data_IF_499524831595
#
_entry.id   IF_499524831595
#
_cell.length_a   1.000
_cell.length_b   1.000
_cell.length_c   1.000
_cell.angle_alpha   90.00
_cell.angle_beta   90.00
_cell.angle_gamma   90.00
#
_symmetry.space_group_name_H-M   'P 1'
#
loop_
_entity.id
_entity.type
_entity.pdbx_description
1 polymer ?
#
# COMPACT_ATOMS: atom_id res chain seq x y z
N UNK A 1 38.46 14.78 23.15
CA UNK A 1 37.23 13.98 22.97
C UNK A 1 36.90 14.21 21.65
N UNK A 2 37.26 13.23 21.01
CA UNK A 2 37.28 13.48 19.26
C UNK A 2 35.48 12.77 19.23
N UNK A 3 35.14 14.09 18.78
CA UNK A 3 33.32 13.81 18.13
C UNK A 3 33.63 12.84 16.67
N UNK A 4 33.24 11.23 16.64
CA UNK A 4 33.80 10.54 16.18
C UNK A 4 32.46 10.82 15.03
N UNK A 5 32.89 11.30 14.07
CA UNK A 5 31.72 11.57 12.55
C UNK A 5 31.13 10.33 12.72
N UNK A 6 29.97 10.65 12.96
CA UNK A 6 28.90 10.00 13.25
C UNK A 6 28.81 9.32 11.54
N UNK A 7 28.54 7.86 11.40
CA UNK A 7 28.11 7.71 10.10
C UNK A 7 26.81 7.81 9.95
N UNK A 8 26.07 7.74 8.36
CA UNK A 8 24.61 7.85 8.24
C UNK A 8 24.65 6.22 8.50
N UNK A 9 25.79 5.29 8.57
CA UNK A 9 25.21 3.82 9.16
C UNK A 9 25.18 3.36 10.54
N UNK A 10 25.23 4.63 11.34
CA UNK A 10 25.09 4.56 12.47
C UNK A 10 24.27 4.83 13.39
N UNK A 11 22.94 4.91 12.46
CA UNK A 11 21.32 5.49 12.92
C UNK A 11 20.55 4.46 12.62
N UNK A 12 20.08 3.83 13.14
CA UNK A 12 19.09 2.50 12.99
C UNK A 12 18.10 3.02 11.83
N UNK A 13 18.42 2.41 10.73
CA UNK A 13 17.57 2.36 9.50
C UNK A 13 16.25 1.79 9.32
N UNK A 14 15.91 1.43 10.82
CA UNK A 14 14.52 0.86 10.65
C UNK A 14 13.32 1.80 11.62
N UNK A 15 13.35 2.87 10.69
CA UNK A 15 12.63 3.93 10.49
C UNK A 15 10.90 3.04 10.06
N UNK A 16 10.88 2.09 9.77
CA UNK A 16 9.71 1.57 9.51
C UNK A 16 8.78 1.09 10.34
N UNK A 17 7.43 1.24 9.84
CA UNK A 17 6.39 0.58 10.57
C UNK A 17 6.70 -1.53 10.98
N UNK A 18 5.89 -2.00 12.14
CA UNK A 18 5.87 -3.58 11.98
C UNK A 18 5.24 -3.87 10.83
N UNK A 19 5.15 -5.07 10.41
CA UNK A 19 4.05 -5.99 9.57
C UNK A 19 2.72 -5.73 10.14
N UNK A 20 2.70 -6.23 11.27
CA UNK A 20 1.37 -6.23 12.31
C UNK A 20 0.56 -4.55 11.56
N UNK A 21 0.57 -3.72 11.33
CA UNK A 21 0.31 -2.50 11.09
C UNK A 21 -0.08 -2.41 9.62
N UNK A 22 1.09 -2.78 8.64
CA UNK A 22 1.02 -3.34 7.34
C UNK A 22 -0.33 -4.15 6.64
N UNK A 23 -0.27 -5.34 8.13
CA UNK A 23 -1.06 -6.14 7.09
C UNK A 23 -2.58 -5.88 7.16
N UNK A 24 -2.63 -4.81 8.88
CA UNK A 24 -4.09 -4.42 9.16
C UNK A 24 -4.60 -3.28 8.20
N UNK A 25 -3.14 -2.50 7.86
CA UNK A 25 -3.80 -1.63 6.57
C UNK A 25 -4.27 -2.01 5.19
N UNK A 26 -3.59 -3.15 5.23
CA UNK A 26 -3.84 -3.49 4.30
C UNK A 26 -6.02 -4.05 4.27
N UNK A 27 -6.00 -4.73 5.27
CA UNK A 27 -7.65 -4.86 5.60
C UNK A 27 -8.43 -3.92 5.48
N UNK A 28 -7.57 -3.23 6.10
CA UNK A 28 -8.91 -1.46 6.04
C UNK A 28 -8.74 -1.08 4.69
N UNK A 29 -8.34 -1.67 3.96
CA UNK A 29 -8.36 -0.92 2.15
C UNK A 29 -9.85 -1.60 2.05
N UNK A 30 -9.80 -2.62 2.96
CA UNK A 30 -11.13 -4.21 2.40
C UNK A 30 -12.29 -3.42 3.48
N UNK A 31 -13.49 -2.65 2.81
CA UNK A 31 -14.11 -1.82 3.69
C UNK A 31 -15.27 -2.61 4.70
N UNK A 32 -15.81 -3.40 4.26
CA UNK A 32 -16.62 -4.61 4.91
C UNK A 32 -15.81 -5.98 5.11
N UNK A 33 -14.52 -5.90 5.59
CA UNK A 33 -13.61 -6.44 6.85
C UNK A 33 -13.55 -5.89 8.29
N UNK A 34 -13.57 -6.89 8.96
CA UNK A 34 -13.49 -6.70 10.32
C UNK A 34 -12.46 -7.48 10.76
N UNK A 35 -11.54 -6.77 11.57
CA UNK A 35 -9.82 -6.42 11.72
C UNK A 35 -9.84 -6.96 13.07
N UNK A 36 -9.55 -8.21 13.51
CA UNK A 36 -9.09 -8.87 14.75
C UNK A 36 -7.90 -8.78 15.25
N UNK A 37 -7.38 -7.81 15.53
CA UNK A 37 -5.77 -8.05 16.41
C UNK A 37 -5.50 -8.77 17.47
N UNK A 38 -5.15 -9.67 16.96
CA UNK A 38 -4.92 -10.88 18.29
C UNK A 38 -3.27 -10.40 19.00
N UNK A 39 -3.92 -10.05 20.33
CA UNK A 39 -2.53 -9.32 20.65
C UNK A 39 -2.58 -8.52 22.09
N UNK A 40 -1.78 -8.43 22.82
CA UNK A 40 -1.44 -7.04 23.63
C UNK A 40 -2.20 -5.66 22.90
N UNK A 41 -2.90 -4.77 23.90
CA UNK A 41 -4.15 -3.36 23.49
C UNK A 41 -2.83 -2.53 23.09
N UNK A 42 -1.70 -2.65 23.06
CA UNK A 42 -0.43 -1.52 22.26
C UNK A 42 -0.40 -1.67 21.07
N UNK A 43 -0.36 -3.00 20.99
CA UNK A 43 -0.40 -3.42 19.04
C UNK A 43 -1.39 -2.92 18.39
N UNK A 44 -2.73 -3.28 18.82
CA UNK A 44 -3.87 -2.45 18.43
C UNK A 44 -3.85 -1.10 18.30
N UNK A 45 -3.68 -0.36 19.55
CA UNK A 45 -3.63 0.78 19.15
C UNK A 45 -2.50 1.63 18.14
N UNK A 46 -1.57 1.07 18.03
CA UNK A 46 -0.68 1.64 17.20
C UNK A 46 -0.62 1.70 15.88
N UNK A 47 -1.32 0.17 15.43
CA UNK A 47 -1.73 -0.16 14.06
C UNK A 47 -3.50 0.44 13.63
N UNK A 48 -4.40 0.63 14.69
CA UNK A 48 -5.04 1.75 14.50
C UNK A 48 -4.56 3.13 14.07
N UNK A 49 -3.54 3.24 15.35
CA UNK A 49 -3.48 5.14 15.30
C UNK A 49 -2.63 5.43 13.61
N UNK A 50 -2.64 4.76 12.64
CA UNK A 50 -1.80 4.96 11.73
C UNK A 50 -3.44 4.73 10.15
N UNK A 51 -4.15 3.95 10.68
CA UNK A 51 -5.19 3.51 9.95
C UNK A 51 -6.02 4.86 10.15
N UNK A 52 -6.70 5.21 11.62
CA UNK A 52 -7.23 6.36 11.54
C UNK A 52 -6.89 7.49 10.82
N UNK A 53 -5.56 8.25 10.91
CA UNK A 53 -5.20 9.15 9.91
C UNK A 53 -5.76 9.52 8.08
N UNK A 54 -6.31 8.19 7.68
CA UNK A 54 -7.34 8.32 6.84
C UNK A 54 -8.71 7.67 6.64
N UNK A 55 -9.19 6.98 7.58
CA UNK A 55 -10.20 6.41 8.13
C UNK A 55 -10.44 6.57 9.74
N UNK A 56 -11.56 7.40 9.70
CA UNK A 56 -11.95 7.70 11.12
C UNK A 56 -13.09 6.83 11.39
N UNK A 57 -13.11 5.96 11.28
CA UNK A 57 -14.22 5.10 11.31
C UNK A 57 -13.78 3.59 11.57
N UNK A 58 -12.30 3.74 11.55
CA UNK A 58 -11.81 2.04 11.18
C UNK A 58 -12.08 1.50 12.97
N UNK A 59 -11.91 2.04 14.03
CA UNK A 59 -12.12 1.69 15.15
C UNK A 59 -13.23 1.25 15.44
N UNK A 60 -14.60 1.07 14.58
CA UNK A 60 -15.94 0.30 14.89
C UNK A 60 -15.98 -1.27 14.18
N UNK A 61 -14.57 -1.03 13.33
CA UNK A 61 -14.25 -2.53 12.63
C UNK A 61 -12.65 -3.24 12.98
N UNK A 62 -12.01 -3.31 13.91
CA UNK A 62 -10.82 -3.15 14.44
C UNK A 62 -11.02 -3.47 15.50
N UNK A 63 -10.68 -4.26 15.83
CA UNK A 63 -10.69 -5.08 17.63
C UNK A 63 -9.59 -5.80 18.34
N UNK A 64 -9.42 -5.72 19.48
CA UNK A 64 -8.15 -6.34 19.91
C UNK A 64 -8.60 -7.68 20.81
N UNK A 65 -8.18 -8.70 20.94
CA UNK A 65 -8.29 -9.77 21.91
C UNK A 65 -7.61 -9.42 23.38
N UNK A 66 -6.80 -8.43 23.61
CA UNK A 66 -6.70 -7.96 25.04
C UNK A 66 -5.56 -8.92 25.62
N UNK A 67 -4.71 -9.55 24.74
CA UNK A 67 -3.98 -10.71 25.49
C UNK A 67 -2.85 -10.30 26.76
N UNK A 68 -3.23 -10.73 27.74
CA UNK A 68 -2.58 -10.85 29.18
C UNK A 68 -1.33 -11.64 29.36
N UNK A 69 -0.84 -11.75 30.36
CA UNK A 69 0.29 -12.80 30.43
C UNK A 69 -0.46 -14.37 30.88
N UNK A 70 -1.58 -14.73 31.31
CA UNK A 70 -2.05 -16.06 31.70
C UNK A 70 -2.58 -16.44 30.04
N UNK A 71 -2.52 -15.56 29.16
CA UNK A 71 -2.53 -16.35 27.18
C UNK A 71 -1.65 -16.62 26.69
N UNK A 72 -0.16 -16.52 27.85
CA UNK A 72 1.47 -17.28 27.42
C UNK A 72 1.29 -18.11 27.79
N UNK A 73 0.35 -18.98 28.61
CA UNK A 73 0.22 -20.06 29.73
C UNK A 73 -0.83 -20.76 28.96
N UNK A 74 -1.76 -20.71 28.57
CA UNK A 74 -3.07 -21.21 28.40
C UNK A 74 -3.82 -21.15 27.37
N UNK A 75 -2.91 -20.41 26.13
CA UNK A 75 -3.27 -19.90 24.82
C UNK A 75 -4.39 -18.71 25.03
N UNK A 76 -4.77 -18.49 23.60
CA UNK A 76 -5.54 -17.06 23.39
C UNK A 76 -6.80 -17.60 22.88
N UNK A 77 -7.35 -18.60 23.25
CA UNK A 77 -8.56 -19.23 22.71
C UNK A 77 -10.03 -18.21 23.06
N UNK A 78 -9.66 -18.51 25.30
CA UNK A 78 -10.86 -17.65 25.73
C UNK A 78 -11.04 -16.12 25.16
N UNK A 79 -9.66 -15.68 25.18
CA UNK A 79 -9.61 -14.13 24.53
C UNK A 79 -10.35 -14.14 23.36
N UNK A 80 -9.94 -14.60 22.20
CA UNK A 80 -10.45 -15.27 20.88
C UNK A 80 -12.02 -15.24 20.70
N UNK A 81 -12.38 -15.97 21.65
CA UNK A 81 -13.74 -16.57 21.27
C UNK A 81 -14.60 -15.47 22.16
N UNK A 82 -14.12 -14.62 22.88
CA UNK A 82 -14.65 -13.60 23.78
C UNK A 82 -15.03 -12.05 22.54
N UNK A 83 -13.49 -11.97 22.32
CA UNK A 83 -13.95 -11.15 20.66
C UNK A 83 -14.28 -11.28 19.88
N UNK A 84 -14.80 -12.72 19.16
CA UNK A 84 -15.20 -13.21 18.38
C UNK A 84 -16.84 -13.41 18.60
N UNK A 85 -17.08 -13.15 19.75
CA UNK A 85 -18.86 -13.63 19.90
C UNK A 85 -20.01 -12.97 19.31
N UNK A 86 -19.87 -11.25 19.17
CA UNK A 86 -20.75 -10.50 18.05
C UNK A 86 -20.93 -11.18 17.15
N UNK A 87 -19.94 -11.72 16.19
CA UNK A 87 -19.65 -12.03 14.62
C UNK A 87 -20.10 -13.60 14.17
N UNK A 88 -20.83 -13.93 15.57
CA UNK A 88 -21.16 -15.48 15.34
C UNK A 88 -22.83 -15.24 14.59
N UNK A 89 -23.08 -14.69 15.38
CA UNK A 89 -24.67 -14.43 14.66
C UNK A 89 -24.66 -13.26 13.71
N UNK A 90 -24.02 -12.20 13.25
CA UNK A 90 -23.68 -11.39 12.19
C UNK A 90 -22.30 -11.35 11.74
N UNK A 91 -21.69 -12.27 11.04
CA UNK A 91 -20.85 -12.85 10.59
C UNK A 91 -20.43 -11.59 9.42
N UNK A 92 -19.03 -10.80 9.46
CA UNK A 92 -18.93 -9.88 8.54
C UNK A 92 -18.68 -10.43 6.89
N UNK A 93 -18.39 -9.66 5.73
CA UNK A 93 -18.33 -10.05 4.90
C UNK A 93 -16.49 -10.89 4.43
N UNK A 94 -15.72 -10.37 5.23
CA UNK A 94 -14.79 -10.56 5.53
C UNK A 94 -13.66 -10.50 7.17
N UNK A 95 -13.61 -11.79 7.63
CA UNK A 95 -12.88 -11.59 9.30
C UNK A 95 -11.67 -11.81 9.20
N UNK A 96 -10.38 -10.98 9.50
CA UNK A 96 -8.73 -10.94 8.74
C UNK A 96 -8.73 -11.19 10.86
N UNK A 97 -7.83 -11.95 10.94
CA UNK A 97 -6.99 -12.72 12.35
C UNK A 97 -5.39 -11.88 12.01
N UNK A 98 -5.44 -11.08 12.71
CA UNK A 98 -4.06 -10.33 12.71
C UNK A 98 -3.23 -10.67 13.85
N UNK A 99 -2.08 -11.62 13.72
CA UNK A 99 -1.64 -12.27 15.45
C UNK A 99 -0.58 -11.06 15.49
N UNK A 100 0.27 -10.58 16.41
CA UNK A 100 1.12 -9.54 16.97
C UNK A 100 2.20 -10.75 17.44
N UNK A 101 3.55 -9.88 17.71
CA UNK A 101 4.50 -10.67 17.81
C UNK A 101 4.56 -11.53 19.02
N UNK A 102 3.53 -11.18 20.20
CA UNK A 102 3.63 -11.84 21.46
C UNK A 102 2.51 -13.48 20.83
N UNK A 103 1.32 -13.20 20.39
CA UNK A 103 0.54 -13.71 19.69
C UNK A 103 1.28 -15.06 18.77
N UNK A 104 1.86 -14.68 17.83
CA UNK A 104 2.72 -15.85 17.30
C UNK A 104 3.76 -16.51 18.43
N UNK A 105 4.05 -16.07 19.43
CA UNK A 105 5.01 -16.85 20.07
C UNK A 105 3.90 -18.09 20.70
N UNK A 106 3.03 -17.69 21.28
CA UNK A 106 2.33 -18.94 21.55
C UNK A 106 2.32 -19.99 20.89
N UNK A 107 1.93 -19.64 19.24
CA UNK A 107 1.60 -20.22 18.32
C UNK A 107 -0.06 -21.10 18.48
N UNK A 108 -0.96 -20.57 18.57
CA UNK A 108 -2.71 -21.09 18.36
C UNK A 108 -2.79 -21.13 17.47
N UNK A 109 -3.57 -21.86 16.96
CA UNK A 109 -4.03 -21.82 15.37
C UNK A 109 -5.34 -21.18 15.27
N UNK A 110 -5.17 -19.96 15.19
CA UNK A 110 -6.38 -18.78 15.75
C UNK A 110 -7.47 -18.59 14.43
N UNK A 111 -7.39 -19.75 13.14
CA UNK A 111 -8.30 -19.58 12.29
C UNK A 111 -9.04 -21.23 12.94
N UNK A 112 -8.30 -22.12 13.51
CA UNK A 112 -9.09 -22.95 13.87
C UNK A 112 -10.10 -23.00 14.91
N UNK A 113 -9.62 -22.07 15.84
CA UNK A 113 -10.03 -21.42 17.07
C UNK A 113 -11.49 -20.59 16.35
N UNK A 114 -11.03 -19.74 15.51
CA UNK A 114 -12.62 -18.90 15.12
C UNK A 114 -13.69 -19.73 13.81
N UNK A 115 -12.57 -21.24 13.96
CA UNK A 115 -13.88 -21.84 13.02
C UNK A 115 -14.89 -22.60 14.29
N UNK A 116 -14.09 -22.92 15.10
CA UNK A 116 -14.89 -23.35 16.46
C UNK A 116 -15.81 -22.86 17.18
N UNK A 117 -15.79 -21.38 17.02
CA UNK A 117 -16.08 -20.13 17.61
C UNK A 117 -17.69 -19.70 16.96
N UNK A 118 -17.60 -20.67 15.59
CA UNK A 118 -18.94 -20.95 14.53
C UNK A 118 -18.54 -19.74 13.62
N UNK A 119 -17.67 -18.95 13.30
CA UNK A 119 -17.27 -18.33 12.41
C UNK A 119 -17.59 -18.77 11.13
N UNK A 120 -18.40 -18.35 9.80
CA UNK A 120 -19.06 -18.98 9.15
C UNK A 120 -18.36 -17.93 7.94
N UNK A 121 -18.13 -17.01 7.82
CA UNK A 121 -17.66 -15.80 7.19
C UNK A 121 -16.09 -16.44 6.35
N UNK A 122 -15.62 -15.71 5.49
CA UNK A 122 -14.26 -15.81 4.81
C UNK A 122 -12.99 -15.74 6.30
N UNK A 123 -12.32 -16.41 6.44
CA UNK A 123 -11.26 -16.09 7.35
C UNK A 123 -10.29 -15.98 6.81
N UNK A 124 -9.31 -14.81 7.08
CA UNK A 124 -8.13 -14.59 7.05
C UNK A 124 -7.25 -14.41 8.29
N UNK A 125 -6.31 -15.32 8.46
CA UNK A 125 -5.57 -15.80 10.07
C UNK A 125 -4.13 -15.42 9.31
N UNK A 126 -3.35 -14.50 10.10
CA UNK A 126 -2.34 -13.88 9.66
C UNK A 126 -1.59 -13.87 10.94
N UNK A 127 -0.56 -14.37 11.12
CA UNK A 127 0.79 -14.81 11.63
C UNK A 127 1.68 -13.24 11.35
N UNK A 128 1.73 -12.42 11.97
CA UNK A 128 2.69 -11.24 11.51
C UNK A 128 3.96 -11.23 12.79
N UNK A 129 4.05 -12.28 13.63
CA UNK A 129 4.49 -12.70 14.92
C UNK A 129 6.24 -12.15 14.12
N UNK A 130 7.25 -12.00 14.69
CA UNK A 130 8.36 -12.03 14.78
C UNK A 130 8.84 -10.62 14.15
N UNK A 131 9.96 -10.50 14.61
CA UNK A 131 11.05 -9.55 14.70
C UNK A 131 11.23 -9.07 13.00
N UNK A 132 10.59 -9.75 12.01
CA UNK A 132 10.23 -10.13 10.49
C UNK A 132 9.33 -9.21 9.56
N UNK A 133 9.65 -8.57 8.84
CA UNK A 133 8.87 -7.62 7.88
C UNK A 133 8.60 -6.28 8.62
N UNK A 134 9.01 -5.46 7.39
CA UNK A 134 8.44 -3.84 7.49
C UNK A 134 6.93 -3.71 7.40
N UNK A 135 6.59 -2.94 7.36
CA UNK A 135 4.86 -2.16 6.94
C UNK A 135 4.59 -2.80 5.49
N UNK A 136 5.54 -2.84 4.54
CA UNK A 136 5.48 -3.50 2.97
C UNK A 136 5.26 -4.81 3.78
N UNK A 137 6.13 -5.63 3.87
CA UNK A 137 6.10 -6.92 4.35
C UNK A 137 4.63 -7.05 4.44
N UNK A 138 4.24 -6.46 5.62
CA UNK A 138 2.89 -7.34 6.26
C UNK A 138 1.46 -6.78 5.17
N UNK A 139 1.65 -6.06 4.63
CA UNK A 139 0.98 -5.82 3.45
C UNK A 139 0.77 -6.76 2.41
N UNK A 140 1.80 -6.88 1.73
CA UNK A 140 2.05 -7.86 0.84
C UNK A 140 1.91 -9.24 1.15
N UNK A 141 2.12 -10.04 2.55
CA UNK A 141 1.88 -10.83 3.26
C UNK A 141 0.24 -10.97 3.45
N UNK A 142 -0.53 -10.00 3.86
CA UNK A 142 -1.80 -10.01 3.92
C UNK A 142 -2.80 -10.06 2.75
N UNK A 143 -2.10 -9.23 1.89
CA UNK A 143 -2.56 -9.28 0.12
C UNK A 143 -2.66 -10.92 -0.33
N UNK A 144 -1.42 -11.41 -0.40
CA UNK A 144 -1.11 -12.44 -1.35
C UNK A 144 -1.98 -13.64 -0.29
N UNK A 145 -2.35 -13.78 0.96
CA UNK A 145 -3.00 -14.65 1.79
C UNK A 145 -4.83 -14.43 1.71
N UNK A 146 -5.22 -12.92 1.77
CA UNK A 146 -6.45 -12.84 1.27
C UNK A 146 -6.81 -13.68 -0.27
N UNK A 147 -5.88 -13.25 -1.21
CA UNK A 147 -6.21 -12.98 -2.77
C UNK A 147 -6.51 -14.40 -3.22
N UNK A 148 -6.10 -15.43 -2.77
CA UNK A 148 -6.34 -17.05 -3.02
C UNK A 148 -7.77 -17.23 -2.60
N UNK A 149 -8.12 -16.47 -1.15
CA UNK A 149 -9.58 -17.19 -0.63
C UNK A 149 -10.88 -16.50 -1.41
N UNK A 150 -10.41 -15.04 -1.88
CA UNK A 150 -11.49 -14.38 -2.29
C UNK A 150 -11.67 -14.55 -3.40
N UNK A 151 -10.49 -14.91 -4.32
CA UNK A 151 -10.81 -14.80 -6.03
C UNK A 151 -12.04 -15.90 -6.22
N UNK A 152 -12.42 -15.28 -6.93
CA UNK A 152 -13.35 -16.40 -7.67
C UNK A 152 -13.16 -16.91 -8.57
N UNK A 153 -11.67 -17.05 -8.88
CA UNK A 153 -11.21 -17.98 -9.97
C UNK A 153 -11.19 -16.69 -11.51
N UNK A 154 -10.70 -17.43 -12.71
CA UNK A 154 -10.67 -16.94 -13.33
C UNK A 154 -12.35 -16.43 -14.46
N UNK A 155 -12.25 -15.14 -14.29
CA UNK A 155 -13.20 -14.41 -15.22
C UNK A 155 -12.86 -13.91 -16.75
N UNK A 156 -13.92 -13.68 -17.36
CA UNK A 156 -13.77 -12.66 -18.58
C UNK A 156 -13.52 -11.41 -18.82
N UNK A 157 -12.14 -11.19 -19.43
CA UNK A 157 -11.80 -10.04 -19.42
C UNK A 157 -12.19 -9.57 -20.32
N UNK A 158 -12.79 -8.45 -18.95
CA UNK A 158 -13.29 -6.85 -19.80
C UNK A 158 -12.36 -5.87 -20.38
N UNK A 159 -12.34 -5.93 -21.88
CA UNK A 159 -11.61 -4.43 -22.32
C UNK A 159 -11.53 -3.22 -21.39
N UNK A 160 -10.00 -2.87 -21.95
CA UNK A 160 -10.06 -1.18 -21.33
C UNK A 160 -10.03 -1.19 -19.88
N UNK A 161 -9.72 -2.42 -19.24
CA UNK A 161 -9.78 -2.44 -17.82
C UNK A 161 -9.03 -3.18 -17.17
N UNK A 162 -8.59 -2.28 -16.07
CA UNK A 162 -7.45 -2.04 -15.61
C UNK A 162 -7.64 -2.22 -14.08
N UNK A 163 -6.57 -2.29 -13.13
CA UNK A 163 -6.59 -2.72 -11.76
C UNK A 163 -5.32 -2.06 -11.29
N UNK A 164 -5.95 -1.26 -10.25
CA UNK A 164 -4.22 -0.23 -9.28
C UNK A 164 -4.34 -1.45 -8.62
N UNK A 165 -2.86 -2.07 -8.46
CA UNK A 165 -2.43 -3.08 -7.55
C UNK A 165 -1.34 -2.06 -6.73
N UNK A 166 -1.23 -2.16 -5.44
CA UNK A 166 0.02 -1.88 -4.05
C UNK A 166 -0.74 -0.12 -3.55
N UNK A 167 -1.82 -0.36 -3.75
CA UNK A 167 -2.04 1.09 -2.82
C UNK A 167 -2.67 0.82 -1.50
N UNK A 168 -2.40 1.96 -0.79
CA UNK A 168 -2.91 2.25 0.46
C UNK A 168 -2.87 3.19 1.12
N UNK A 169 -4.30 3.45 2.00
CA UNK A 169 -4.35 5.19 2.69
C UNK A 169 -3.63 5.81 3.30
N UNK A 170 -2.68 4.58 4.07
CA UNK A 170 -1.77 4.78 5.04
C UNK A 170 -0.58 5.66 4.60
N UNK A 171 -0.11 5.61 3.70
CA UNK A 171 1.04 6.33 2.76
C UNK A 171 0.27 7.62 2.89
N UNK A 172 1.64 8.70 2.51
CA UNK A 172 1.37 9.77 2.74
C UNK A 172 0.28 10.03 1.97
N UNK A 173 -0.76 10.75 1.67
CA UNK A 173 -1.62 11.59 0.40
C UNK A 173 -2.03 10.73 -0.33
N UNK A 174 -1.91 8.76 0.36
CA UNK A 174 -2.27 7.84 -0.60
C UNK A 174 -4.08 7.82 -0.77
N UNK A 175 -4.72 8.10 -0.33
CA UNK A 175 -6.44 8.29 -0.56
C UNK A 175 -6.27 9.46 -1.89
N UNK A 176 -6.05 10.65 -2.04
CA UNK A 176 -5.54 11.59 -2.97
C UNK A 176 -5.16 10.86 -3.87
N UNK A 177 -4.17 10.38 -3.83
CA UNK A 177 -3.41 9.40 -5.13
C UNK A 177 -3.98 8.87 -5.66
N UNK A 178 -4.54 8.06 -5.37
CA UNK A 178 -5.64 6.79 -5.78
C UNK A 178 -6.61 7.17 -6.40
N UNK A 179 -7.56 8.57 -5.88
CA UNK A 179 -8.46 9.58 -6.74
C UNK A 179 -8.01 9.91 -7.64
N UNK A 180 -6.75 10.56 -7.64
CA UNK A 180 -6.13 11.32 -9.27
C UNK A 180 -5.65 10.09 -10.25
N UNK A 181 -5.14 9.42 -9.98
CA UNK A 181 -4.83 7.90 -10.57
C UNK A 181 -6.29 7.27 -11.15
N UNK A 182 -6.83 7.23 -10.76
CA UNK A 182 -8.28 7.06 -11.17
C UNK A 182 -8.87 7.75 -12.37
N UNK A 183 -8.60 8.97 -11.88
CA UNK A 183 -8.89 10.21 -12.77
C UNK A 183 -8.79 10.15 -13.79
N UNK A 184 -7.40 10.40 -13.62
CA UNK A 184 -6.42 10.51 -15.20
C UNK A 184 -6.77 9.22 -15.92
N UNK A 185 -6.79 8.01 -15.18
CA UNK A 185 -6.65 6.52 -16.30
C UNK A 185 -8.46 6.69 -16.74
N UNK A 186 -9.31 7.10 -15.82
CA UNK A 186 -10.80 6.81 -16.85
C UNK A 186 -10.86 8.24 -18.07
N UNK A 187 -10.05 9.30 -17.41
CA UNK A 187 -9.87 10.24 -18.65
C UNK A 187 -9.35 9.55 -19.88
N UNK A 188 -8.49 8.95 -19.43
CA UNK A 188 -7.77 8.33 -20.95
C UNK A 188 -8.57 7.28 -21.14
N UNK A 189 -9.98 7.08 -20.91
CA UNK A 189 -10.87 5.99 -21.52
C UNK A 189 -10.69 4.72 -20.96
N UNK A 190 -9.67 4.42 -19.91
CA UNK A 190 -9.79 3.15 -19.04
C UNK A 190 -10.70 3.09 -18.30
N UNK A 191 -11.29 1.69 -17.41
CA UNK A 191 -12.29 1.57 -16.35
C UNK A 191 -11.23 0.87 -15.33
N UNK A 192 -11.33 1.35 -14.34
CA UNK A 192 -10.65 0.89 -13.42
C UNK A 192 -11.81 0.18 -12.64
N UNK A 193 -11.50 -0.71 -12.55
CA UNK A 193 -12.24 -2.03 -11.77
C UNK A 193 -11.79 -2.57 -10.15
N UNK A 194 -10.75 -1.73 -9.92
CA UNK A 194 -10.13 -2.46 -8.58
C UNK A 194 -9.17 -1.39 -8.19
N UNK A 195 -9.02 -0.78 -6.59
CA UNK A 195 -7.61 -0.58 -6.24
C UNK A 195 -7.17 -1.26 -5.20
N UNK A 196 -6.45 -2.40 -5.31
CA UNK A 196 -6.25 -3.21 -4.28
C UNK A 196 -5.47 -2.86 -3.24
N UNK A 197 -6.34 -2.67 -1.92
CA UNK A 197 -5.95 -1.89 -0.66
C UNK A 197 -6.59 -0.59 -0.35
N UNK A 198 -7.48 -0.30 -1.38
CA UNK A 198 -8.03 1.22 -0.83
C UNK A 198 -9.23 1.27 -1.42
N UNK A 199 -10.28 0.90 -0.26
CA UNK A 199 -11.95 1.10 -0.69
C UNK A 199 -12.78 0.09 -1.39
N UNK A 200 -11.88 -0.89 -1.20
CA UNK A 200 -12.39 -2.13 -1.77
C UNK A 200 -13.78 -3.12 -1.39
N UNK A 201 -14.47 -3.80 -1.39
CA UNK A 201 -15.08 -4.77 -1.19
C UNK A 201 -14.57 -6.17 -1.09
N UNK A 202 -14.79 -7.33 -0.12
CA UNK A 202 -14.43 -8.39 0.34
C UNK A 202 -14.93 -8.76 -1.07
N UNK A 203 -16.05 -9.04 -1.41
CA UNK A 203 -16.91 -9.13 -2.97
C UNK A 203 -16.27 -8.45 -3.88
N UNK A 204 -15.67 -7.43 -3.76
CA UNK A 204 -14.91 -6.65 -5.17
C UNK A 204 -13.07 -7.60 -5.33
N UNK A 205 -12.97 -7.88 -4.29
CA UNK A 205 -11.84 -9.00 -4.62
C UNK A 205 -11.99 -9.87 -6.07
N UNK A 206 -13.47 -10.41 -5.60
CA UNK A 206 -13.52 -11.80 -6.63
C UNK A 206 -13.56 -11.32 -8.12
N UNK A 207 -13.58 -9.89 -8.21
CA UNK A 207 -13.81 -9.32 -9.63
C UNK A 207 -12.17 -8.88 -10.09
N UNK A 208 -11.13 -8.64 -9.69
CA UNK A 208 -9.62 -8.44 -9.60
C UNK A 208 -9.00 -9.38 -11.13
N UNK A 209 -9.77 -10.18 -11.43
CA UNK A 209 -9.49 -11.38 -12.68
C UNK A 209 -10.23 -10.50 -13.85
N UNK A 210 -11.10 -9.90 -14.30
CA UNK A 210 -11.71 -9.46 -15.33
C UNK A 210 -10.99 -8.37 -15.78
N UNK A 211 -9.88 -7.70 -15.02
CA UNK A 211 -9.02 -6.77 -15.75
C UNK A 211 -8.34 -7.45 -16.78
N UNK A 212 -7.95 -6.44 -17.87
CA UNK A 212 -7.15 -6.62 -18.93
C UNK A 212 -5.56 -6.32 -18.28
N UNK A 213 -5.25 -5.66 -17.43
CA UNK A 213 -4.22 -4.91 -17.32
C UNK A 213 -4.05 -4.76 -15.89
N UNK A 214 -3.00 -5.28 -14.70
CA UNK A 214 -2.93 -5.23 -13.50
C UNK A 214 -1.28 -3.97 -13.95
N UNK A 215 -1.44 -2.75 -12.92
CA UNK A 215 -0.54 -1.79 -13.00
C UNK A 215 -0.28 -1.41 -11.01
N UNK A 216 0.60 -1.83 -10.89
CA UNK A 216 1.45 -2.19 -10.03
C UNK A 216 2.11 -0.74 -9.41
N UNK A 217 1.44 0.03 -8.48
CA UNK A 217 1.90 1.61 -8.00
C UNK A 217 2.93 1.64 -7.01
N UNK A 218 3.00 1.06 -6.12
CA UNK A 218 4.13 1.12 -4.98
C UNK A 218 4.31 -1.05 -5.12
N UNK A 219 5.58 -0.97 -5.69
CA UNK A 219 5.96 -2.52 -6.29
C UNK A 219 6.60 -2.50 -4.27
N UNK A 220 7.14 -2.61 -3.06
CA UNK A 220 6.81 -3.12 -2.18
C UNK A 220 5.99 -3.19 -1.96
N UNK A 221 4.58 -2.90 -1.97
CA UNK A 221 3.15 -3.40 -1.48
C UNK A 221 2.93 -4.19 -2.42
N UNK A 222 2.58 -4.70 -3.95
CA UNK A 222 1.81 -4.76 -4.49
C UNK A 222 2.24 -6.04 -5.58
N UNK A 223 3.94 -5.90 -5.47
CA UNK A 223 4.87 -6.45 -6.52
C UNK A 223 4.09 -8.13 -6.27
N UNK A 224 3.92 -8.83 -4.93
CA UNK A 224 3.36 -10.29 -4.65
C UNK A 224 2.11 -10.75 -5.62
N UNK A 225 1.32 -9.48 -4.96
CA UNK A 225 0.18 -9.18 -5.11
C UNK A 225 -0.01 -9.65 -6.75
N UNK A 226 0.38 -9.15 -7.00
CA UNK A 226 0.20 -8.82 -9.04
C UNK A 226 0.68 -10.26 -9.39
N UNK A 227 2.17 -10.92 -9.28
CA UNK A 227 2.53 -12.19 -9.32
C UNK A 227 1.30 -12.84 -8.93
N UNK A 228 1.01 -13.11 -7.94
CA UNK A 228 0.01 -14.17 -7.80
C UNK A 228 -0.94 -13.73 -8.49
N UNK A 229 -1.56 -13.10 -8.83
CA UNK A 229 -3.15 -12.79 -9.77
C UNK A 229 -2.18 -13.06 -11.32
N UNK A 230 -0.91 -13.05 -11.82
CA UNK A 230 -0.56 -13.65 -13.09
C UNK A 230 -0.42 -15.06 -13.10
N UNK A 231 -0.32 -15.37 -11.76
CA UNK A 231 -0.24 -17.63 -11.65
C UNK A 231 -1.30 -17.37 -12.03
N UNK A 232 -2.22 -17.34 -11.41
CA UNK A 232 -4.08 -17.52 -10.84
C UNK A 232 -4.86 -17.35 -11.94
N UNK A 233 -4.55 -16.19 -12.42
CA UNK A 233 -5.46 -15.88 -13.34
C UNK A 233 -5.05 -15.61 -15.07
N UNK A 234 -3.77 -15.30 -14.93
CA UNK A 234 -3.58 -15.21 -16.60
C UNK A 234 -3.53 -13.77 -16.45
N UNK A 235 -3.48 -12.71 -16.00
CA UNK A 235 -4.35 -11.06 -15.65
C UNK A 235 -2.59 -10.60 -15.81
N UNK A 236 -1.82 -10.02 -17.11
CA UNK A 236 -0.91 -9.10 -17.13
C UNK A 236 -0.16 -8.38 -16.09
N UNK A 237 0.98 -7.79 -16.02
CA UNK A 237 0.85 -6.84 -15.21
C UNK A 237 2.07 -5.92 -15.35
N UNK A 238 2.30 -4.48 -15.11
CA UNK A 238 3.40 -3.40 -15.24
C UNK A 238 3.66 -2.83 -13.75
N UNK A 239 4.82 -2.57 -13.81
CA UNK A 239 5.82 -2.50 -12.55
C UNK A 239 6.42 -1.03 -12.84
N UNK A 240 6.00 0.04 -12.52
CA UNK A 240 6.60 1.17 -12.33
C UNK A 240 6.39 2.21 -11.05
N UNK A 241 7.45 3.41 -11.14
CA UNK A 241 7.36 3.66 -10.11
C UNK A 241 6.46 4.90 -10.12
N UNK A 242 5.63 5.15 -8.82
CA UNK A 242 4.44 5.98 -8.64
C UNK A 242 4.68 7.70 -9.42
N UNK A 243 3.80 7.99 -10.30
CA UNK A 243 4.15 9.46 -11.38
C UNK A 243 3.76 10.30 -10.46
N UNK A 244 5.06 10.80 -9.98
CA UNK A 244 5.34 11.90 -9.36
C UNK A 244 5.52 12.87 -10.47
N UNK A 245 5.21 14.33 -10.62
CA UNK A 245 5.64 15.54 -11.33
C UNK A 245 4.84 15.28 -12.73
N UNK A 246 4.99 15.94 -13.41
CA UNK A 246 3.86 15.89 -14.84
C UNK A 246 5.09 15.31 -16.00
N UNK A 247 6.35 15.25 -15.67
CA UNK A 247 7.26 14.09 -17.13
C UNK A 247 6.93 12.99 -16.29
N UNK A 248 6.90 12.81 -14.94
CA UNK A 248 6.53 11.12 -14.55
C UNK A 248 5.33 10.61 -14.76
N UNK A 249 3.96 11.78 -14.81
CA UNK A 249 2.76 11.24 -15.04
C UNK A 249 2.58 11.05 -16.80
N UNK A 250 3.34 11.82 -17.26
CA UNK A 250 3.21 11.20 -18.55
C UNK A 250 3.87 10.43 -19.02
N UNK A 251 5.19 9.91 -18.54
CA UNK A 251 5.73 8.86 -19.04
C UNK A 251 5.04 7.55 -18.55
N UNK A 252 4.70 7.86 -17.53
CA UNK A 252 3.65 6.74 -16.47
C UNK A 252 2.49 6.18 -17.65
N UNK A 253 1.06 7.06 -18.19
CA UNK A 253 0.57 6.96 -19.33
C UNK A 253 1.03 6.63 -20.36
N UNK A 254 2.00 7.30 -21.31
CA UNK A 254 2.90 6.49 -21.96
C UNK A 254 3.51 5.21 -22.16
N UNK A 255 3.42 4.65 -20.81
CA UNK A 255 4.14 2.97 -20.63
C UNK A 255 2.74 2.13 -20.50
N UNK A 256 1.70 2.49 -19.85
CA UNK A 256 0.32 1.71 -20.06
C UNK A 256 -0.08 2.02 -21.44
N UNK A 257 -0.03 2.98 -22.43
CA UNK A 257 -0.65 3.10 -23.51
C UNK A 257 -0.32 1.85 -24.42
N UNK A 258 1.40 1.74 -23.97
CA UNK A 258 1.99 0.56 -24.95
C UNK A 258 1.70 -0.42 -24.80
N UNK A 259 1.38 -0.97 -23.51
CA UNK A 259 0.68 -2.41 -23.73
C UNK A 259 -0.99 -2.35 -23.46
N UNK A 260 -1.18 -1.49 -23.41
CA UNK A 260 -2.87 -1.36 -23.16
C UNK A 260 -3.76 -0.32 -24.14
N UNK A 261 -3.93 -0.01 -25.37
CA UNK A 261 -3.81 1.44 -26.01
C UNK A 261 -4.93 1.98 -25.28
N UNK A 262 -5.19 3.42 -24.80
CA UNK A 262 -6.39 3.83 -24.66
C UNK A 262 -7.10 4.30 -25.24
N UNK A 263 -8.71 4.70 -24.93
CA UNK A 263 -9.44 4.87 -26.20
C UNK A 263 -9.87 6.38 -25.95
N UNK A 264 -9.39 7.11 -25.40
CA UNK A 264 -9.22 8.71 -25.50
C UNK A 264 -7.96 8.87 -24.80
N UNK A 265 -6.80 8.73 -25.30
CA UNK A 265 -5.17 9.18 -24.82
C UNK A 265 -5.24 11.13 -25.04
N UNK A 266 -5.91 11.37 -26.37
CA UNK A 266 -5.75 13.06 -26.71
C UNK A 266 -6.24 13.53 -25.07
N UNK A 267 -7.09 13.08 -24.54
CA UNK A 267 -8.02 14.17 -23.14
C UNK A 267 -6.85 14.10 -22.04
N UNK A 268 -6.07 12.66 -21.78
CA UNK A 268 -5.63 13.07 -20.80
C UNK A 268 -4.30 13.74 -20.76
N UNK A 269 -3.64 13.71 -22.34
CA UNK A 269 -2.27 14.27 -23.09
C UNK A 269 -2.74 16.04 -22.68
N UNK A 270 -4.02 16.07 -23.24
CA UNK A 270 -4.67 17.71 -23.28
C UNK A 270 -4.63 18.36 -21.97
N UNK A 271 -5.21 17.59 -20.87
CA UNK A 271 -5.00 18.13 -19.39
C UNK A 271 -3.34 17.62 -18.72
N UNK A 272 -2.34 16.86 -19.15
CA UNK A 272 -1.18 17.31 -18.50
C UNK A 272 -0.65 18.63 -19.25
N UNK A 273 -1.44 19.03 -20.85
CA UNK A 273 -0.90 20.23 -21.03
C UNK A 273 -1.41 21.59 -20.59
N UNK A 274 -2.83 21.41 -20.14
CA UNK A 274 -2.95 22.68 -19.42
C UNK A 274 -2.35 22.85 -18.10
N UNK A 275 -2.29 21.66 -17.16
CA UNK A 275 -1.80 21.61 -15.79
C UNK A 275 -0.28 22.51 -16.07
N UNK A 276 0.47 21.59 -17.52
CA UNK A 276 2.04 22.16 -17.42
C UNK A 276 1.77 23.95 -17.75
N UNK A 277 0.54 24.55 -18.31
CA UNK A 277 0.38 25.92 -18.35
C UNK A 277 0.38 26.34 -17.03
N UNK A 278 -0.49 26.28 -16.30
CA UNK A 278 -0.68 26.74 -14.88
C UNK A 278 -0.04 26.62 -13.96
N UNK A 279 0.77 25.27 -13.36
CA UNK A 279 1.91 24.86 -12.63
C UNK A 279 3.25 26.53 -13.54
N UNK A 280 3.87 26.63 -14.76
CA UNK A 280 4.37 27.27 -15.24
C UNK A 280 4.18 28.61 -14.89
N UNK A 281 2.58 29.20 -14.46
CA UNK A 281 2.83 30.51 -14.11
C UNK A 281 2.74 30.91 -12.50
N UNK A 282 3.06 29.42 -11.92
CA UNK A 282 2.53 29.14 -10.50
C UNK A 282 3.95 29.18 -10.06
N UNK A 283 4.78 28.67 -10.62
CA UNK A 283 6.25 28.06 -10.35
C UNK A 283 7.08 29.57 -10.97
N UNK A 284 6.96 30.50 -11.55
CA UNK A 284 7.09 31.49 -11.91
C UNK A 284 7.06 32.88 -11.01
N UNK A 285 5.22 32.77 -10.57
CA UNK A 285 5.57 33.47 -9.34
C UNK A 285 6.31 33.25 -8.30
N UNK A 286 6.41 31.72 -8.10
CA UNK A 286 6.80 31.79 -6.70
C UNK A 286 8.27 32.19 -6.92
N UNK A 287 9.23 32.00 -8.03
CA UNK A 287 10.49 32.58 -8.87
C UNK A 287 10.80 34.07 -8.45
N UNK A 288 9.87 34.76 -8.68
CA UNK A 288 9.28 36.48 -8.54
C UNK A 288 9.44 36.35 -7.31
N UNK A 289 8.61 35.86 -6.38
CA UNK A 289 9.14 36.04 -4.71
C UNK A 289 10.41 35.44 -4.30
N UNK A 290 10.75 34.13 -4.50
CA UNK A 290 11.83 33.41 -3.81
C UNK A 290 12.92 33.60 -4.44
N UNK A 291 13.16 34.36 -5.35
CA UNK A 291 14.18 33.93 -6.75
C UNK A 291 14.44 31.96 -7.08
N UNK A 292 15.29 31.79 -7.68
CA UNK A 292 15.03 30.14 -8.60
C UNK A 292 15.42 29.50 -7.52
N UNK A 293 14.47 28.41 -7.59
CA UNK A 293 14.54 27.43 -6.73
C UNK A 293 15.59 26.23 -6.96
N UNK A 294 16.89 26.70 -6.31
CA UNK A 294 18.19 26.35 -5.99
C UNK A 294 18.47 25.73 -4.86
N UNK A 295 18.81 23.84 -4.81
CA UNK A 295 19.24 24.07 -3.60
C UNK A 295 20.37 23.40 -3.72
N UNK A 296 21.39 23.59 -2.57
CA UNK A 296 22.96 23.23 -2.27
C UNK A 296 22.97 21.55 -1.79
N UNK A 297 21.64 21.03 -1.17
CA UNK A 297 21.66 19.67 -0.41
C UNK A 297 19.68 19.10 -0.29
N UNK A 298 19.52 18.44 -0.63
CA UNK A 298 18.15 17.67 -0.50
C UNK A 298 18.48 16.48 0.04
N UNK A 299 17.75 15.80 1.33
CA UNK A 299 17.54 14.74 1.45
C UNK A 299 16.29 14.33 1.29
N UNK A 300 15.92 12.91 0.72
CA UNK A 300 14.71 12.08 0.56
C UNK A 300 14.46 10.93 1.13
N UNK A 301 13.97 10.72 2.33
CA UNK A 301 13.42 9.78 3.09
C UNK A 301 11.91 9.32 3.11
N UNK A 302 11.62 8.06 2.30
CA UNK A 302 9.98 7.87 2.04
C UNK A 302 10.13 6.17 1.90
N UNK A 303 8.78 5.76 1.74
CA UNK A 303 9.17 4.23 1.24
C UNK A 303 9.47 4.43 -0.03
N UNK A 304 10.03 3.46 -0.27
CA UNK A 304 10.96 2.72 -1.69
C UNK A 304 10.53 3.63 -2.37
N UNK A 305 9.12 3.30 -3.40
CA UNK A 305 8.79 3.83 -4.68
C UNK A 305 8.64 4.92 -4.45
N UNK A 306 8.14 6.07 -3.29
CA UNK A 306 7.48 7.27 -3.21
C UNK A 306 9.21 8.21 -2.97
N UNK A 307 10.01 7.39 -2.58
CA UNK A 307 11.53 8.06 -2.22
C UNK A 307 11.94 8.23 -4.00
N UNK A 308 12.27 7.21 -4.61
CA UNK A 308 12.61 7.36 -6.04
C UNK A 308 11.81 7.81 -7.01
N UNK A 309 10.28 7.63 -6.21
CA UNK A 309 9.59 8.67 -7.70
C UNK A 309 9.54 10.00 -7.19
N UNK A 310 9.65 10.30 -5.95
CA UNK A 310 9.96 12.16 -5.59
C UNK A 310 11.49 12.39 -5.92
N UNK A 311 12.59 11.53 -6.22
CA UNK A 311 13.71 11.87 -6.68
C UNK A 311 13.94 12.07 -7.90
N UNK A 312 13.17 11.48 -8.73
CA UNK A 312 13.19 11.62 -9.91
C UNK A 312 11.58 12.89 -10.48
N UNK A 313 11.16 13.30 -9.95
CA UNK A 313 10.39 14.30 -10.09
C UNK A 313 11.22 15.58 -9.52
N UNK A 314 11.86 15.44 -8.87
CA UNK A 314 12.77 16.70 -8.32
C UNK A 314 13.91 17.21 -9.02
N UNK A 315 14.69 16.21 -9.71
CA UNK A 315 15.38 16.11 -10.89
C UNK A 315 15.08 16.50 -11.86
N UNK A 316 13.53 16.36 -12.46
CA UNK A 316 13.14 16.34 -13.86
C UNK A 316 12.74 17.97 -13.84
N UNK A 317 12.02 18.15 -12.84
CA UNK A 317 11.41 19.46 -13.04
C UNK A 317 10.80 20.07 -11.83
N UNK A 318 11.17 20.01 -10.38
CA UNK A 318 10.41 20.46 -9.44
C UNK A 318 11.61 21.57 -9.05
N UNK A 319 13.23 21.23 -8.74
CA UNK A 319 14.10 22.32 -8.46
C UNK A 319 15.39 21.88 -8.90
N UNK A 320 16.36 22.85 -8.99
CA UNK A 320 17.99 22.44 -9.59
C UNK A 320 18.53 21.92 -7.98
N UNK A 321 19.19 21.08 -7.95
CA UNK A 321 19.70 20.39 -6.84
C UNK A 321 20.92 20.25 -6.66
N UNK A 322 21.92 20.45 -6.24
CA UNK A 322 23.27 20.31 -6.33
C UNK A 322 24.05 19.26 -6.08
N UNK A 323 23.24 18.26 -4.86
CA UNK A 323 23.44 17.35 -4.02
C UNK A 323 22.23 16.64 -3.98
N UNK A 324 21.76 15.36 -4.09
CA UNK A 324 20.93 14.53 -3.88
C UNK A 324 21.14 13.31 -2.88
N UNK A 325 20.26 13.34 -1.93
CA UNK A 325 20.81 11.97 -1.01
C UNK A 325 19.58 11.38 -0.83
N UNK A 326 19.50 9.84 -1.35
CA UNK A 326 18.39 9.63 -1.31
C UNK A 326 18.22 8.10 0.00
N UNK A 327 17.69 8.51 1.48
CA UNK A 327 17.59 7.23 2.02
C UNK A 327 16.77 6.12 1.89
N UNK A 328 17.00 5.07 0.58
CA UNK A 328 15.88 4.38 0.59
C UNK A 328 16.69 3.09 -0.24
N UNK A 329 15.94 1.78 0.30
CA UNK A 329 15.86 0.80 -0.62
C UNK A 329 16.19 0.62 -1.92
N UNK A 330 17.16 0.23 -2.74
CA UNK A 330 17.60 0.16 -3.87
C UNK A 330 17.05 -1.10 -4.65
N UNK A 331 16.45 -2.18 -4.07
CA UNK A 331 15.90 -2.89 -4.98
C UNK A 331 14.83 -2.71 -6.26
N UNK A 332 14.61 -2.95 -7.27
CA UNK A 332 13.66 -2.38 -8.16
C UNK A 332 13.82 -1.56 -8.85
N UNK A 333 14.71 -0.36 -8.15
CA UNK A 333 14.86 1.03 -8.70
C UNK A 333 16.02 1.36 -10.07
N UNK A 334 16.68 0.39 -10.46
CA UNK A 334 17.23 0.29 -11.65
C UNK A 334 17.35 1.62 -12.54
N UNK A 335 16.32 2.56 -13.07
CA UNK A 335 16.86 3.03 -13.95
C UNK A 335 16.70 4.86 -13.04
N UNK A 336 16.23 4.78 -11.70
CA UNK A 336 16.45 5.87 -10.81
C UNK A 336 17.83 5.93 -10.11
N UNK A 337 18.31 4.75 -9.98
CA UNK A 337 19.60 4.54 -9.20
C UNK A 337 20.33 6.18 -9.86
N UNK A 338 20.92 6.31 -10.96
CA UNK A 338 21.59 7.42 -11.03
C UNK A 338 20.82 8.85 -11.06
N UNK A 339 20.17 9.13 -10.44
CA UNK A 339 19.24 10.42 -9.93
C UNK A 339 19.48 10.98 -8.70
N UNK A 340 20.69 9.94 -8.03
CA UNK A 340 20.85 10.32 -6.36
C UNK A 340 22.54 10.65 -6.52
N UNK A 341 22.88 11.35 -5.94
CA UNK A 341 24.59 11.43 -5.69
C UNK A 341 25.05 10.61 -4.57
N UNK A 342 24.03 10.86 -3.49
CA UNK A 342 24.00 10.32 -2.68
C UNK A 342 22.96 8.63 -2.10
N UNK A 343 23.46 7.52 -1.79
CA UNK A 343 22.37 6.72 -1.54
C UNK A 343 22.58 6.17 0.33
#
# INVERSE_FOLDING_TARGET
>A
MDDREKSFDDVCMCTDTCALAGAAAFFAGIKDAVIVVNGPLWCHFFAMRHIEHSQATISHRMLCTQLDNDAIVFGAEEYLNEALAPYVEQPPALLAIVSSCAAGLIGDDVEAIAREAGITCPIVALDTSGLTGSFADGWDKAACTALPLLLAGRQETQAHTVNLIGMTSTYCNGGNDVCELVRLLEMAGYHVNAVLGSNLSAGGMGTLSRAALNIVVHDELGLGSARLLNELCGTPYLEMLPPYGRAGTQHWLQEIARVLPPLHGDAAEAEIARVMREDFLRINECKSLWGELCYDTALIRAPRSVAWGLAQALRTEWADVCHLAVAADTAGAREALPIADEI
#
